data_IF_396310789051
#
_entry.id   IF_396310789051
#
_cell.length_a   1.000
_cell.length_b   1.000
_cell.length_c   1.000
_cell.angle_alpha   90.00
_cell.angle_beta   90.00
_cell.angle_gamma   90.00
#
_symmetry.space_group_name_H-M   'P 1'
#
loop_
_entity.id
_entity.type
_entity.pdbx_description
1 polymer ?
#
# COMPACT_ATOMS: atom_id res chain seq x y z
N UNK A 1 23.87 -22.27 13.69
CA UNK A 1 23.82 -20.89 13.99
C UNK A 1 22.17 -20.84 14.56
N UNK A 2 21.53 -20.18 15.20
CA UNK A 2 19.93 -19.59 15.61
C UNK A 2 19.44 -19.28 14.03
N UNK A 3 18.88 -19.12 13.62
CA UNK A 3 18.04 -19.02 12.67
C UNK A 3 17.56 -17.51 13.32
N UNK A 4 18.19 -16.52 12.38
CA UNK A 4 17.59 -15.04 12.69
C UNK A 4 16.29 -14.49 12.35
N UNK A 5 15.68 -14.61 13.60
CA UNK A 5 14.40 -14.44 12.97
C UNK A 5 13.88 -12.90 12.37
N UNK A 6 12.81 -13.22 11.23
CA UNK A 6 13.38 -12.09 10.53
C UNK A 6 12.60 -10.58 10.96
N UNK A 7 13.30 -9.77 10.83
CA UNK A 7 12.81 -8.66 11.20
C UNK A 7 12.51 -7.64 10.00
N UNK A 8 11.69 -7.15 9.75
CA UNK A 8 11.32 -6.44 8.69
C UNK A 8 11.78 -4.65 9.07
N UNK A 9 12.05 -4.73 9.83
CA UNK A 9 12.60 -3.32 10.11
C UNK A 9 14.61 -3.58 9.66
N UNK A 10 15.47 -4.38 10.19
CA UNK A 10 16.23 -5.28 9.42
C UNK A 10 16.52 -4.71 7.77
N UNK A 11 15.27 -5.35 7.24
CA UNK A 11 14.89 -5.63 6.03
C UNK A 11 14.93 -4.03 5.18
N UNK A 12 13.80 -3.02 5.79
CA UNK A 12 13.80 -2.20 5.90
C UNK A 12 15.02 -0.92 5.68
N UNK A 13 16.37 -1.14 6.90
CA UNK A 13 17.53 -0.53 6.83
C UNK A 13 18.49 -1.56 5.55
N UNK A 14 18.35 -2.50 5.69
CA UNK A 14 19.09 -2.82 4.19
C UNK A 14 19.13 -2.54 2.92
N UNK A 15 17.51 -2.15 2.79
CA UNK A 15 17.07 -1.90 0.77
C UNK A 15 17.45 -0.39 1.33
N UNK A 16 17.57 0.57 2.20
CA UNK A 16 18.24 1.78 2.67
C UNK A 16 19.09 2.26 2.09
N UNK A 17 19.95 1.65 3.30
CA UNK A 17 21.44 1.34 2.51
C UNK A 17 22.08 1.45 1.25
N UNK A 18 20.98 -0.28 0.51
CA UNK A 18 21.55 -0.33 -1.22
C UNK A 18 21.25 0.76 -1.69
N UNK A 19 20.29 1.10 -1.42
CA UNK A 19 20.22 2.53 -2.78
C UNK A 19 20.68 3.34 -2.39
N UNK A 20 20.62 3.94 -1.16
CA UNK A 20 21.54 5.19 -0.84
C UNK A 20 22.98 4.95 -1.30
N UNK A 21 23.77 3.72 -1.36
CA UNK A 21 24.89 3.28 -1.80
C UNK A 21 24.67 3.54 -3.16
N UNK A 22 24.16 3.34 -3.88
CA UNK A 22 24.03 3.15 -5.35
C UNK A 22 23.67 4.72 -5.58
N UNK A 23 23.08 5.69 -4.86
CA UNK A 23 22.66 7.19 -5.46
C UNK A 23 24.20 7.67 -5.02
N UNK A 24 25.38 7.16 -4.85
CA UNK A 24 26.58 7.32 -3.88
C UNK A 24 26.70 8.62 -2.77
N UNK A 25 25.23 8.15 -1.73
CA UNK A 25 25.13 9.12 -0.84
C UNK A 25 26.35 8.57 0.55
N UNK A 26 26.72 9.46 1.02
CA UNK A 26 27.22 8.71 2.57
C UNK A 26 26.16 8.32 3.51
N UNK A 27 26.98 8.04 4.35
CA UNK A 27 25.96 7.61 5.79
C UNK A 27 25.16 8.69 5.84
N UNK A 28 26.18 9.59 6.36
CA UNK A 28 25.63 10.86 6.90
C UNK A 28 25.09 11.98 6.24
N UNK A 29 24.49 11.80 4.73
CA UNK A 29 23.32 11.86 4.34
C UNK A 29 21.98 11.53 4.40
N UNK A 30 22.06 9.66 4.59
CA UNK A 30 20.68 9.27 4.69
C UNK A 30 20.67 8.85 6.18
N UNK A 31 21.37 8.78 6.99
CA UNK A 31 21.44 8.35 8.36
C UNK A 31 20.04 8.76 9.19
N UNK A 32 19.43 10.04 9.04
CA UNK A 32 18.67 10.32 9.66
C UNK A 32 17.00 9.54 9.36
N UNK A 33 17.17 8.64 7.75
CA UNK A 33 16.23 7.97 7.86
C UNK A 33 16.10 6.22 8.03
N UNK A 34 17.78 6.38 8.95
CA UNK A 34 17.46 5.03 9.75
C UNK A 34 16.70 4.91 10.92
N UNK A 35 16.52 6.24 11.48
CA UNK A 35 15.67 6.14 12.40
C UNK A 35 14.60 6.91 12.41
N UNK A 36 13.13 6.13 13.16
CA UNK A 36 12.06 7.08 13.09
C UNK A 36 12.61 8.93 13.91
N UNK A 37 11.11 9.83 13.28
CA UNK A 37 11.06 11.08 14.33
C UNK A 37 10.82 10.89 15.27
N UNK A 38 9.89 10.26 15.34
CA UNK A 38 9.14 9.67 16.92
C UNK A 38 8.49 8.45 16.88
N UNK A 39 8.46 7.67 18.17
CA UNK A 39 8.24 6.11 17.97
C UNK A 39 7.30 6.50 19.68
N UNK A 40 5.84 6.53 19.39
CA UNK A 40 4.81 6.50 20.28
C UNK A 40 4.17 5.22 20.91
N UNK A 41 4.14 4.46 21.92
CA UNK A 41 3.74 3.57 22.56
C UNK A 41 2.81 3.49 23.45
N UNK A 42 1.69 3.23 23.60
CA UNK A 42 0.65 3.62 24.52
C UNK A 42 -0.20 2.83 24.76
N UNK A 43 -0.60 2.66 26.17
CA UNK A 43 -1.48 1.88 26.92
C UNK A 43 -3.40 2.18 27.02
N UNK A 44 -3.99 1.49 26.29
CA UNK A 44 -5.49 1.38 25.84
C UNK A 44 -6.58 0.77 26.98
N UNK A 45 -6.80 1.30 27.95
CA UNK A 45 -7.71 0.27 28.92
C UNK A 45 -9.15 0.72 28.69
N UNK A 46 -9.58 -0.29 28.14
CA UNK A 46 -10.89 0.05 27.62
C UNK A 46 -12.32 -0.92 28.56
N UNK A 47 -13.53 -0.82 28.85
CA UNK A 47 -14.51 -1.31 29.23
C UNK A 47 -14.87 -1.95 28.54
N UNK A 48 -15.06 -3.55 28.61
CA UNK A 48 -15.69 -4.51 28.40
C UNK A 48 -16.93 -4.42 27.72
N UNK A 49 -17.36 -5.39 27.48
CA UNK A 49 -19.77 -5.31 27.85
C UNK A 49 -19.48 -6.14 29.01
N UNK A 50 -18.94 -6.64 29.28
CA UNK A 50 -19.11 -7.67 30.56
C UNK A 50 -19.12 -6.62 31.78
N UNK A 51 -18.54 -5.96 31.56
CA UNK A 51 -17.73 -4.83 32.81
C UNK A 51 -16.54 -4.37 33.27
N UNK A 52 -15.76 -5.66 32.68
CA UNK A 52 -14.28 -5.75 33.11
C UNK A 52 -13.48 -4.62 32.55
N UNK A 53 -12.34 -4.60 33.18
CA UNK A 53 -11.34 -3.40 32.30
C UNK A 53 -10.20 -4.12 31.12
N UNK A 54 -9.84 -4.50 30.36
CA UNK A 54 -9.01 -4.75 29.68
C UNK A 54 -7.79 -3.78 28.88
N UNK A 55 -6.89 -4.01 28.67
CA UNK A 55 -6.01 -2.87 28.94
C UNK A 55 -4.97 -3.48 27.03
N UNK A 56 -5.11 -2.85 25.80
CA UNK A 56 -4.22 -3.23 24.55
C UNK A 56 -2.99 -2.18 24.41
N UNK A 57 -2.57 -2.72 23.90
CA UNK A 57 -1.34 -1.97 23.19
C UNK A 57 -1.28 -1.01 22.14
N UNK A 58 -1.58 -0.02 21.91
CA UNK A 58 -1.13 0.80 20.84
C UNK A 58 -0.03 1.61 20.36
N UNK A 59 0.74 1.59 19.47
CA UNK A 59 1.66 2.40 18.59
C UNK A 59 1.18 3.08 17.55
N UNK A 60 2.66 4.59 17.52
CA UNK A 60 2.00 5.11 16.43
C UNK A 60 3.64 5.69 16.14
N UNK A 61 3.96 5.74 14.64
CA UNK A 61 5.63 5.82 14.63
C UNK A 61 5.53 6.90 12.93
N UNK A 62 5.82 8.08 13.49
CA UNK A 62 6.85 9.28 12.62
C UNK A 62 7.91 9.01 12.17
N UNK A 63 8.21 8.59 10.55
CA UNK A 63 9.48 8.03 10.05
C UNK A 63 10.22 9.21 9.67
N UNK A 64 9.57 10.11 9.08
CA UNK A 64 10.38 11.36 8.22
C UNK A 64 9.46 12.37 8.23
N UNK A 65 9.15 13.81 8.81
CA UNK A 65 8.20 14.71 8.45
C UNK A 65 8.96 15.77 7.26
N UNK A 66 10.06 15.15 6.83
CA UNK A 66 10.99 16.77 5.48
C UNK A 66 10.37 16.98 4.67
N UNK A 67 9.36 15.96 4.24
CA UNK A 67 8.72 16.49 2.80
C UNK A 67 7.38 17.01 2.95
N UNK A 68 6.60 17.27 4.26
CA UNK A 68 5.39 17.52 5.10
C UNK A 68 4.73 17.06 5.87
N UNK A 69 3.48 16.66 6.17
CA UNK A 69 2.98 15.89 7.06
C UNK A 69 2.67 14.46 7.11
N UNK A 70 3.15 13.87 8.18
CA UNK A 70 3.39 12.67 7.73
C UNK A 70 1.89 11.60 7.90
N UNK A 71 2.05 10.42 6.99
CA UNK A 71 0.76 10.01 6.49
C UNK A 71 1.06 8.56 6.68
N UNK A 72 0.34 7.57 7.21
CA UNK A 72 0.28 6.36 7.45
C UNK A 72 -1.02 5.79 8.05
N UNK A 73 -1.93 4.43 7.63
CA UNK A 73 -2.31 3.79 8.44
C UNK A 73 -2.44 3.20 9.39
N UNK A 74 -3.54 3.12 10.31
CA UNK A 74 -3.64 2.20 11.75
C UNK A 74 -4.54 1.06 11.02
N UNK A 75 -3.14 -0.13 11.70
CA UNK A 75 -3.61 -1.41 11.61
C UNK A 75 -4.36 -2.03 12.71
N UNK A 76 -5.27 -3.02 13.23
CA UNK A 76 -5.27 -3.82 14.47
C UNK A 76 -5.52 -4.82 13.90
N UNK A 77 -4.33 -5.70 14.40
CA UNK A 77 -3.78 -6.69 14.54
C UNK A 77 -2.93 -7.79 15.54
N UNK A 78 -3.82 -8.67 16.39
CA UNK A 78 -3.03 -9.14 17.03
C UNK A 78 -1.39 -9.52 17.24
N UNK A 79 -0.68 -9.47 16.56
CA UNK A 79 0.67 -9.94 16.26
C UNK A 79 1.08 -8.33 15.94
N UNK A 80 0.64 -7.25 15.73
CA UNK A 80 1.12 -5.85 16.00
C UNK A 80 2.12 -5.69 16.69
N UNK A 81 3.68 -5.43 16.71
CA UNK A 81 4.96 -4.91 17.24
C UNK A 81 5.00 -3.21 16.88
N UNK A 82 6.35 -2.86 17.63
CA UNK A 82 6.75 -1.76 17.70
C UNK A 82 7.83 -1.67 15.54
N UNK A 83 8.60 -2.96 15.85
CA UNK A 83 9.66 -2.50 14.97
C UNK A 83 8.78 -2.77 13.36
N UNK A 84 7.63 -4.08 13.22
CA UNK A 84 6.57 -3.83 11.83
C UNK A 84 6.10 -2.59 11.93
N UNK A 85 6.00 -1.85 12.61
CA UNK A 85 5.09 -0.28 12.77
C UNK A 85 5.98 0.42 12.33
N UNK A 86 7.23 -0.08 13.28
CA UNK A 86 8.62 1.32 11.97
C UNK A 86 9.04 0.84 10.83
N UNK A 87 9.28 -0.52 10.42
CA UNK A 87 9.34 -0.82 9.11
C UNK A 87 8.18 -0.11 7.94
N UNK A 88 6.80 -0.51 8.51
CA UNK A 88 6.30 0.14 7.90
C UNK A 88 5.82 1.56 7.82
N UNK A 89 5.93 2.34 8.86
CA UNK A 89 6.19 4.04 8.85
C UNK A 89 7.11 4.58 7.26
N UNK A 90 8.31 3.67 7.50
CA UNK A 90 9.39 4.21 6.52
C UNK A 90 9.33 3.60 5.44
N UNK A 91 8.34 2.65 5.14
CA UNK A 91 7.68 2.48 3.28
C UNK A 91 6.98 3.39 3.32
N UNK A 92 6.06 3.99 4.10
CA UNK A 92 5.21 4.90 3.97
C UNK A 92 5.58 6.29 3.34
N UNK A 93 7.29 6.59 4.08
CA UNK A 93 8.11 7.76 3.65
C UNK A 93 8.12 7.37 1.49
N UNK A 94 8.93 6.53 1.56
CA UNK A 94 9.16 5.69 0.54
C UNK A 94 8.18 6.13 -0.64
N UNK A 95 6.93 5.45 -0.30
CA UNK A 95 6.04 5.59 -1.21
C UNK A 95 5.48 6.87 -1.29
N UNK A 96 5.40 8.13 -0.51
CA UNK A 96 4.77 9.35 -0.60
C UNK A 96 5.87 10.12 -1.40
N UNK A 97 7.08 9.74 -1.36
CA UNK A 97 7.73 10.59 -1.88
C UNK A 97 8.40 9.71 -3.39
N UNK A 98 8.00 8.93 -3.55
CA UNK A 98 8.35 8.04 -5.38
C UNK A 98 7.17 8.77 -6.11
N UNK A 99 5.92 9.23 -5.27
CA UNK A 99 4.86 9.61 -6.38
C UNK A 99 4.63 10.60 -6.28
N UNK A 100 5.89 11.63 -5.58
CA UNK A 100 5.72 12.76 -5.50
C UNK A 100 4.78 13.65 -4.44
N UNK A 101 4.59 13.06 -3.67
CA UNK A 101 3.12 13.53 -2.56
C UNK A 101 3.62 14.34 -1.60
N UNK A 102 3.33 15.54 -1.21
CA UNK A 102 3.81 16.44 -0.01
C UNK A 102 3.61 15.65 1.39
N UNK A 103 3.90 14.08 1.24
CA UNK A 103 3.63 13.91 2.67
C UNK A 103 5.08 13.29 3.32
N UNK A 104 5.38 13.12 4.67
CA UNK A 104 6.05 12.14 5.39
C UNK A 104 5.29 10.71 5.57
N UNK A 105 6.28 9.99 6.06
CA UNK A 105 5.72 8.88 6.54
C UNK A 105 5.29 8.30 8.20
N UNK A 106 4.37 8.11 8.02
CA UNK A 106 3.94 7.30 9.54
C UNK A 106 2.99 5.71 9.46
N UNK A 107 3.04 5.04 10.88
CA UNK A 107 2.29 3.86 11.11
C UNK A 107 1.97 4.02 12.08
N UNK A 108 0.26 3.21 12.27
CA UNK A 108 -0.06 3.09 13.73
C UNK A 108 -0.33 1.75 14.09
N UNK A 109 -0.77 1.14 15.08
CA UNK A 109 -1.28 0.26 15.49
C UNK A 109 -1.81 -0.16 16.73
N UNK A 110 -2.89 -0.87 16.61
CA UNK A 110 -3.40 -1.56 18.28
C UNK A 110 -2.87 -3.25 18.25
N UNK A 111 -2.31 -3.77 18.58
CA UNK A 111 -2.13 -5.23 19.17
C UNK A 111 -3.52 -5.97 19.68
N UNK A 112 -4.23 -6.17 18.75
CA UNK A 112 -6.24 -6.65 19.41
C UNK A 112 -6.29 -7.55 18.02
N UNK A 113 -6.90 -8.73 18.41
CA UNK A 113 -7.67 -9.44 17.18
C UNK A 113 -8.91 -8.81 17.16
N UNK A 114 -9.35 -8.25 16.37
CA UNK A 114 -10.38 -7.28 16.23
C UNK A 114 -12.37 -7.78 16.50
N UNK A 115 -11.65 -9.35 15.66
CA UNK A 115 -12.92 -10.33 15.69
C UNK A 115 -13.74 -10.77 17.13
N UNK A 116 -12.41 -10.48 18.00
CA UNK A 116 -13.09 -10.96 19.40
C UNK A 116 -13.47 -9.85 20.15
N UNK A 117 -14.27 -9.14 19.74
CA UNK A 117 -14.22 -7.61 19.81
C UNK A 117 -15.99 -6.91 19.30
N UNK A 118 -16.86 -6.59 20.24
CA UNK A 118 -18.18 -6.06 19.94
C UNK A 118 -17.75 -4.89 19.38
N UNK A 119 -18.81 -4.57 18.24
CA UNK A 119 -18.61 -3.07 17.57
C UNK A 119 -18.77 -2.21 18.41
N UNK A 120 -19.17 -1.93 19.55
CA UNK A 120 -19.16 -0.74 20.87
C UNK A 120 -17.68 -0.44 21.08
N UNK A 121 -17.46 -2.13 21.86
CA UNK A 121 -16.02 -2.33 22.51
C UNK A 121 -14.78 -1.58 21.47
N UNK A 122 -14.93 -1.84 19.93
CA UNK A 122 -14.36 -1.16 18.85
C UNK A 122 -14.49 0.14 18.89
N UNK A 123 -15.34 0.83 18.98
CA UNK A 123 -15.94 2.59 19.15
C UNK A 123 -14.61 2.86 20.41
N UNK A 124 -14.65 2.27 21.79
CA UNK A 124 -14.36 2.66 22.67
C UNK A 124 -13.13 2.71 23.07
N UNK A 125 -12.37 1.81 21.63
CA UNK A 125 -11.16 1.09 21.41
C UNK A 125 -10.25 2.80 20.85
N UNK A 126 -11.23 2.47 19.76
CA UNK A 126 -10.02 3.71 19.12
C UNK A 126 -10.35 5.19 19.38
N UNK A 127 -11.89 5.49 20.23
CA UNK A 127 -11.75 6.92 20.52
C UNK A 127 -10.68 7.02 21.58
N UNK A 128 -10.52 5.85 22.61
CA UNK A 128 -9.19 6.31 23.40
C UNK A 128 -7.50 6.10 22.92
N UNK A 129 -8.08 5.05 21.74
CA UNK A 129 -6.60 4.91 20.97
C UNK A 129 -6.28 6.45 20.57
N UNK A 130 -7.44 6.92 19.84
CA UNK A 130 -7.34 8.62 19.21
C UNK A 130 -7.01 9.21 20.08
N UNK A 131 -7.72 9.54 21.57
CA UNK A 131 -7.09 10.60 22.59
C UNK A 131 -5.46 10.25 23.23
N UNK A 132 -4.60 9.13 23.22
CA UNK A 132 -3.57 8.81 23.22
C UNK A 132 -2.53 9.29 22.44
N UNK A 133 -3.30 9.28 21.09
CA UNK A 133 -2.08 9.91 20.29
C UNK A 133 -2.42 10.99 19.87
N UNK A 134 -3.19 11.72 20.38
CA UNK A 134 -4.08 13.29 20.13
C UNK A 134 -3.00 14.43 20.00
N UNK A 135 -1.78 14.63 20.85
CA UNK A 135 -1.27 15.52 20.86
C UNK A 135 -0.33 15.44 19.48
N UNK A 136 0.02 13.87 18.51
CA UNK A 136 0.70 14.07 17.34
C UNK A 136 0.21 14.25 16.56
N UNK A 137 -1.15 13.74 16.10
CA UNK A 137 -2.03 13.92 15.03
C UNK A 137 -2.44 15.18 14.64
N UNK A 138 -2.89 15.21 13.27
CA UNK A 138 -3.73 16.51 13.08
C UNK A 138 -3.53 16.73 11.98
N UNK A 139 -3.98 17.16 10.68
CA UNK A 139 -3.85 17.62 9.50
C UNK A 139 -2.56 18.44 9.28
N UNK A 140 -1.98 18.87 9.66
CA UNK A 140 -0.59 19.28 9.14
C UNK A 140 0.75 18.67 9.91
N UNK A 141 0.10 17.85 10.91
CA UNK A 141 0.77 16.99 11.14
C UNK A 141 1.66 15.27 11.23
N UNK A 142 0.16 14.62 11.22
CA UNK A 142 0.17 13.08 10.74
C UNK A 142 -0.98 12.88 10.55
N UNK A 143 -1.09 12.79 9.63
CA UNK A 143 -2.36 11.60 9.12
C UNK A 143 -2.83 10.56 9.00
N UNK A 144 -3.89 9.80 9.87
CA UNK A 144 -4.29 8.51 9.97
C UNK A 144 -4.93 7.86 8.10
N UNK A 145 -5.13 6.92 8.49
CA UNK A 145 -6.17 6.50 7.13
C UNK A 145 -6.39 4.87 7.92
N UNK A 146 -6.98 4.40 6.66
CA UNK A 146 -7.36 2.57 7.00
C UNK A 146 -5.95 1.81 6.83
N UNK A 147 -6.09 0.74 7.02
CA UNK A 147 -5.27 -0.55 7.37
C UNK A 147 -5.57 -1.54 7.43
N UNK A 148 -5.00 -3.11 7.51
CA UNK A 148 -5.47 -4.12 8.20
C UNK A 148 -6.55 -3.89 9.04
N UNK A 149 -7.73 -4.61 8.87
CA UNK A 149 -8.98 -4.43 10.07
C UNK A 149 -9.60 -3.56 10.71
N UNK A 150 -9.03 -2.47 9.73
CA UNK A 150 -9.66 -0.79 9.85
C UNK A 150 -10.60 -0.64 8.52
N UNK A 151 -11.48 0.56 8.73
CA UNK A 151 -12.12 0.99 7.23
C UNK A 151 -12.64 2.83 7.59
N UNK A 152 -13.50 2.80 6.66
CA UNK A 152 -14.39 4.24 6.73
C UNK A 152 -14.82 4.74 8.02
N UNK A 153 -15.52 3.69 8.91
CA UNK A 153 -16.23 3.62 10.18
C UNK A 153 -15.36 3.89 11.22
N UNK A 154 -14.29 3.32 11.01
CA UNK A 154 -13.10 4.02 11.82
C UNK A 154 -12.45 4.83 12.03
N UNK A 155 -12.21 5.19 10.52
CA UNK A 155 -12.01 6.68 10.60
C UNK A 155 -12.60 8.12 10.76
N UNK A 156 -14.29 7.67 10.75
CA UNK A 156 -15.22 8.14 11.03
C UNK A 156 -14.70 9.23 12.99
N UNK A 157 -14.65 7.60 13.56
CA UNK A 157 -14.68 7.41 14.80
C UNK A 157 -13.26 8.58 15.40
N UNK A 158 -12.28 8.52 14.77
CA UNK A 158 -11.07 9.02 15.04
C UNK A 158 -11.03 10.61 14.42
N UNK A 159 -11.67 10.61 13.47
CA UNK A 159 -12.03 12.31 13.16
C UNK A 159 -12.62 12.83 14.31
N UNK A 160 -14.49 12.39 14.83
CA UNK A 160 -15.26 12.78 15.46
C UNK A 160 -14.63 13.04 16.75
N UNK A 161 -13.67 12.18 17.56
CA UNK A 161 -12.98 12.18 18.46
C UNK A 161 -11.96 13.38 18.61
N UNK A 162 -11.25 12.91 17.45
CA UNK A 162 -10.31 14.55 17.48
C UNK A 162 -10.63 15.84 17.60
N UNK A 163 -11.94 15.98 16.98
CA UNK A 163 -12.92 17.36 16.43
C UNK A 163 -13.40 17.87 17.92
N UNK A 164 -13.82 16.51 18.56
CA UNK A 164 -14.50 16.85 20.01
C UNK A 164 -13.50 17.37 21.19
N UNK A 165 -11.85 17.30 20.79
CA UNK A 165 -11.08 17.75 21.83
C UNK A 165 -10.46 19.44 20.74
N UNK A 166 -10.59 19.75 19.22
CA UNK A 166 -10.16 21.01 18.72
C UNK A 166 -11.66 21.99 18.98
N UNK A 167 -12.78 21.12 19.60
CA UNK A 167 -14.21 22.60 19.51
C UNK A 167 -14.83 22.57 17.89
N UNK A 168 -14.18 21.73 16.82
CA UNK A 168 -14.92 22.21 15.67
C UNK A 168 -14.42 21.40 14.73
N UNK A 169 -15.52 20.60 13.73
CA UNK A 169 -15.19 19.84 12.77
C UNK A 169 -14.06 19.70 11.92
N UNK A 170 -12.97 18.84 11.84
CA UNK A 170 -11.09 19.08 11.15
C UNK A 170 -11.52 17.38 10.37
N UNK A 171 -12.16 17.65 9.25
CA UNK A 171 -12.21 16.29 7.81
C UNK A 171 -10.91 16.07 7.93
N UNK A 172 -9.65 17.05 7.51
CA UNK A 172 -8.55 16.99 6.82
C UNK A 172 -7.76 15.96 8.15
N UNK A 173 -8.28 15.48 9.25
CA UNK A 173 -7.49 15.20 10.30
C UNK A 173 -7.10 13.64 10.00
N UNK A 174 -8.01 12.98 9.32
CA UNK A 174 -7.72 11.45 8.62
C UNK A 174 -8.40 11.43 7.07
N UNK A 175 -8.05 10.33 6.22
CA UNK A 175 -8.61 10.27 5.45
C UNK A 175 -8.79 8.94 4.87
N UNK A 176 -9.46 8.43 3.96
CA UNK A 176 -10.55 6.97 4.10
C UNK A 176 -11.41 7.17 4.66
N UNK A 177 -12.39 7.97 4.98
CA UNK A 177 -13.56 8.42 5.28
C UNK A 177 -14.45 8.07 4.07
N UNK A 178 -16.03 8.07 4.90
CA UNK A 178 -17.00 7.90 4.39
C UNK A 178 -17.39 9.10 3.67
N UNK A 179 -18.00 9.04 2.21
CA UNK A 179 -18.20 10.07 1.34
C UNK A 179 -18.75 11.64 2.01
N UNK A 180 -20.10 10.92 2.82
CA UNK A 180 -21.01 12.00 3.60
C UNK A 180 -20.53 12.68 4.43
N UNK A 181 -19.11 12.56 5.15
CA UNK A 181 -18.50 13.56 6.36
C UNK A 181 -16.80 13.79 5.32
N UNK A 182 -16.86 13.76 4.22
CA UNK A 182 -15.82 14.37 3.64
C UNK A 182 -14.85 13.50 2.86
N UNK A 183 -15.13 12.43 3.07
CA UNK A 183 -14.37 11.34 1.66
C UNK A 183 -13.90 11.98 0.49
N UNK A 184 -13.13 11.00 -0.37
CA UNK A 184 -13.28 10.94 -1.82
C UNK A 184 -14.14 10.14 -2.62
N UNK A 185 -14.82 10.83 -3.33
CA UNK A 185 -14.81 9.66 -4.82
C UNK A 185 -13.19 9.15 -5.31
N UNK A 186 -13.38 7.77 -5.65
CA UNK A 186 -12.33 7.54 -6.67
C UNK A 186 -11.40 6.53 -5.38
N UNK A 187 -11.56 6.67 -4.29
CA UNK A 187 -10.93 5.99 -2.77
C UNK A 187 -10.69 4.74 -3.07
N UNK A 188 -11.75 4.45 -3.01
CA UNK A 188 -12.11 2.55 -3.02
C UNK A 188 -11.25 1.85 -4.37
N UNK A 189 -11.58 2.71 -5.22
CA UNK A 189 -10.88 1.80 -6.39
C UNK A 189 -8.97 2.57 -7.13
N UNK A 190 -9.07 3.06 -6.02
CA UNK A 190 -7.65 4.04 -6.35
C UNK A 190 -6.67 3.48 -6.48
N UNK A 191 -6.29 2.42 -5.57
CA UNK A 191 -5.25 1.06 -6.06
C UNK A 191 -5.18 0.36 -6.62
N UNK A 192 -6.47 -0.29 -7.22
CA UNK A 192 -6.40 -1.16 -8.42
C UNK A 192 -5.97 -0.24 -9.36
N UNK A 193 -6.94 0.94 -9.74
CA UNK A 193 -6.82 1.82 -10.73
C UNK A 193 -4.89 1.97 -11.08
N UNK A 194 -4.09 2.64 -9.92
CA UNK A 194 -3.34 2.66 -9.88
C UNK A 194 -2.58 1.51 -10.37
N UNK A 195 -2.57 0.59 -10.02
CA UNK A 195 -2.52 -0.94 -10.59
C UNK A 195 -2.13 -0.83 -11.97
N UNK A 196 -3.64 -0.55 -12.62
CA UNK A 196 -3.62 -0.89 -13.93
C UNK A 196 -2.75 0.61 -14.86
N UNK A 197 -2.48 1.69 -14.76
CA UNK A 197 -1.87 2.50 -14.93
C UNK A 197 -0.56 2.35 -15.03
N UNK A 198 0.23 1.71 -14.05
CA UNK A 198 1.31 1.21 -13.96
C UNK A 198 1.95 -0.25 -15.08
N UNK A 199 0.40 -0.73 -14.87
CA UNK A 199 1.27 -2.23 -16.20
C UNK A 199 0.99 -1.76 -17.58
N UNK A 200 0.20 -0.70 -18.09
CA UNK A 200 0.47 0.03 -18.93
C UNK A 200 1.26 0.45 -19.38
N UNK A 201 1.45 1.39 -18.59
CA UNK A 201 3.49 1.30 -19.03
C UNK A 201 4.27 0.70 -18.79
N UNK A 202 4.14 -0.16 -17.81
CA UNK A 202 5.17 -1.41 -17.94
C UNK A 202 5.27 -2.13 -19.64
N UNK A 203 3.65 -2.33 -19.63
CA UNK A 203 3.84 -3.07 -21.33
C UNK A 203 4.18 -2.32 -22.46
N UNK A 204 3.98 -0.80 -22.56
CA UNK A 204 4.54 0.00 -23.41
C UNK A 204 6.21 0.04 -23.76
N UNK A 205 6.46 0.52 -22.47
CA UNK A 205 8.11 0.35 -22.15
C UNK A 205 8.58 -0.79 -22.94
N UNK A 206 8.01 -2.01 -22.77
CA UNK A 206 8.81 -3.22 -22.71
C UNK A 206 8.24 -3.50 -24.15
N UNK A 207 7.64 -3.18 -25.01
CA UNK A 207 7.11 -3.39 -26.22
C UNK A 207 6.35 -4.79 -26.76
N UNK A 208 5.22 -4.64 -25.38
CA UNK A 208 4.19 -5.85 -25.42
C UNK A 208 2.99 -4.62 -26.01
N UNK A 209 2.58 -4.88 -26.66
CA UNK A 209 0.91 -4.84 -27.19
C UNK A 209 -0.16 -4.65 -26.16
N UNK A 210 -0.32 -3.90 -25.34
CA UNK A 210 -1.15 -4.24 -24.29
C UNK A 210 -2.67 -4.78 -24.59
N UNK A 211 -3.21 -4.42 -25.97
CA UNK A 211 -4.46 -4.94 -25.97
C UNK A 211 -4.58 -6.80 -26.54
N UNK A 212 -3.51 -7.11 -26.60
CA UNK A 212 -3.28 -8.54 -26.64
C UNK A 212 -3.06 -9.12 -25.61
N UNK A 213 -2.16 -8.82 -24.04
CA UNK A 213 -1.78 -9.07 -22.96
C UNK A 213 -2.69 -9.98 -22.40
N UNK A 214 -2.18 -11.00 -21.97
CA UNK A 214 -2.68 -11.68 -21.08
C UNK A 214 -2.42 -11.53 -19.32
N UNK A 215 -3.46 -11.35 -18.67
CA UNK A 215 -3.57 -11.20 -17.24
C UNK A 215 -3.74 -11.85 -16.27
N UNK A 216 -3.26 -12.36 -14.99
CA UNK A 216 -3.04 -12.86 -14.46
C UNK A 216 -3.04 -12.21 -12.15
N UNK A 217 -4.24 -12.33 -12.41
CA UNK A 217 -4.53 -11.24 -11.09
C UNK A 217 -4.43 -12.17 -9.61
N UNK A 218 -3.66 -12.12 -8.92
CA UNK A 218 -3.86 -13.06 -7.42
C UNK A 218 -4.53 -11.93 -6.05
N UNK A 219 -5.96 -12.49 -5.42
CA UNK A 219 -6.34 -12.05 -4.79
C UNK A 219 -7.80 -10.89 -5.76
N UNK A 220 -9.00 -11.63 -5.58
CA UNK A 220 -10.30 -10.70 -6.00
C UNK A 220 -10.77 -9.57 -4.95
N UNK A 221 -10.05 -9.32 -3.82
CA UNK A 221 -10.59 -8.44 -3.24
C UNK A 221 -10.77 -6.57 -3.78
N UNK A 222 -10.39 -5.69 -2.88
CA UNK A 222 -10.99 -4.27 -3.39
C UNK A 222 -9.77 -4.18 -4.60
N UNK A 223 -8.54 -4.55 -4.82
CA UNK A 223 -7.20 -4.22 -5.63
C UNK A 223 -7.17 -4.98 -6.51
N UNK A 224 -7.15 -6.11 -6.43
CA UNK A 224 -6.98 -6.76 -7.43
C UNK A 224 -8.60 -7.45 -8.39
N UNK A 225 -9.30 -7.00 -7.46
CA UNK A 225 -10.64 -7.32 -8.41
C UNK A 225 -11.01 -5.74 -9.18
N UNK A 226 -10.96 -5.14 -8.26
CA UNK A 226 -10.58 -3.63 -9.52
C UNK A 226 -9.97 -3.52 -10.88
N UNK A 227 -8.66 -4.25 -10.40
CA UNK A 227 -7.56 -3.93 -11.51
C UNK A 227 -8.28 -5.27 -12.48
N UNK A 228 -8.28 -6.23 -11.96
CA UNK A 228 -9.48 -7.26 -13.24
C UNK A 228 -10.81 -6.71 -13.82
N UNK A 229 -11.55 -5.59 -13.35
CA UNK A 229 -12.58 -5.06 -14.16
C UNK A 229 -11.89 -4.17 -14.98
N UNK A 230 -11.18 -3.27 -14.48
CA UNK A 230 -10.73 -2.42 -15.41
C UNK A 230 -9.83 -2.86 -16.94
N UNK A 231 -9.09 -4.02 -16.38
CA UNK A 231 -8.67 -4.62 -17.94
C UNK A 231 -9.84 -5.39 -18.89
N UNK A 232 -10.55 -6.36 -18.05
CA UNK A 232 -12.05 -6.62 -18.56
C UNK A 232 -12.58 -5.67 -19.71
N UNK A 233 -12.91 -4.15 -18.64
CA UNK A 233 -13.65 -3.18 -19.56
C UNK A 233 -13.10 -2.62 -20.85
N UNK A 234 -11.08 -2.63 -20.54
CA UNK A 234 -10.41 -2.61 -21.68
C UNK A 234 -10.18 -3.33 -22.46
N UNK A 235 -10.80 -4.01 -22.59
CA UNK A 235 -10.64 -5.60 -23.80
C UNK A 235 -9.99 -6.38 -23.46
N UNK A 236 -8.88 -6.47 -22.55
CA UNK A 236 -7.93 -7.87 -21.78
C UNK A 236 -8.43 -8.99 -21.93
N UNK A 237 -7.44 -9.63 -22.02
CA UNK A 237 -8.04 -10.96 -21.72
C UNK A 237 -7.35 -11.49 -19.86
N UNK A 238 -8.59 -11.48 -19.08
CA UNK A 238 -7.78 -12.05 -17.84
C UNK A 238 -8.21 -13.14 -17.59
N UNK A 239 -6.89 -14.23 -17.53
CA UNK A 239 -6.91 -15.74 -17.62
C UNK A 239 -6.75 -15.88 -16.24
N UNK A 240 -6.20 -16.05 -15.62
CA UNK A 240 -6.70 -16.16 -14.21
C UNK A 240 -6.71 -15.42 -13.22
N UNK A 241 -7.92 -16.05 -12.36
CA UNK A 241 -7.91 -15.07 -10.72
C UNK A 241 -8.26 -15.96 -9.59
N UNK A 242 -7.48 -15.43 -8.51
CA UNK A 242 -7.63 -16.21 -7.29
C UNK A 242 -7.95 -15.83 -6.15
N UNK A 243 -8.74 -16.18 -5.01
CA UNK A 243 -8.57 -16.00 -3.93
C UNK A 243 -8.00 -16.78 -2.62
N UNK A 244 -8.81 -16.81 -1.50
CA UNK A 244 -7.92 -17.81 -0.65
C UNK A 244 -8.31 -19.24 -0.44
N UNK A 245 -9.37 -19.69 -1.29
CA UNK A 245 -9.72 -20.79 -1.18
C UNK A 245 -9.24 -21.38 -2.77
N UNK A 246 -8.50 -21.07 -3.90
CA UNK A 246 -7.68 -21.22 -4.57
C UNK A 246 -8.10 -20.01 -6.31
N UNK A 247 -8.13 -20.65 -7.08
CA UNK A 247 -8.14 -19.85 -8.48
C UNK A 247 -8.73 -20.61 -9.46
N UNK A 248 -9.26 -19.91 -10.31
CA UNK A 248 -9.60 -20.49 -11.76
C UNK A 248 -8.95 -19.61 -12.98
N UNK A 249 -8.98 -20.59 -13.69
CA UNK A 249 -8.14 -20.55 -15.40
C UNK A 249 -8.99 -20.85 -16.50
N UNK A 250 -8.96 -19.85 -17.42
CA UNK A 250 -9.35 -19.46 -19.12
C UNK A 250 -8.39 -19.29 -19.86
N UNK A 251 -7.63 -19.88 -20.96
CA UNK A 251 -6.95 -19.18 -21.67
C UNK A 251 -7.64 -18.86 -22.49
N UNK A 252 -8.81 -18.60 -22.96
CA UNK A 252 -9.72 -17.73 -23.86
C UNK A 252 -10.24 -16.10 -23.19
N UNK A 253 -9.98 -16.43 -22.00
CA UNK A 253 -10.29 -15.05 -20.96
C UNK A 253 -11.44 -15.60 -19.71
N UNK A 254 -11.27 -14.88 -18.69
CA UNK A 254 -12.75 -14.95 -17.87
C UNK A 254 -13.74 -14.22 -17.84
N UNK A 255 -14.91 -14.51 -17.92
CA UNK A 255 -15.50 -13.44 -17.24
C UNK A 255 -15.84 -12.59 -16.09
N UNK A 256 -14.91 -12.01 -16.21
CA UNK A 256 -14.90 -10.86 -14.94
C UNK A 256 -16.45 -10.19 -14.31
N UNK A 257 -16.89 -9.59 -14.86
CA UNK A 257 -18.36 -9.04 -14.45
C UNK A 257 -18.99 -10.14 -13.50
N UNK A 258 -19.41 -11.19 -13.95
CA UNK A 258 -19.82 -12.52 -13.89
C UNK A 258 -19.33 -13.49 -12.18
N UNK A 259 -17.94 -13.60 -12.42
CA UNK A 259 -17.30 -13.56 -11.43
C UNK A 259 -17.44 -12.99 -10.22
N UNK A 260 -17.16 -11.14 -10.11
CA UNK A 260 -17.19 -10.33 -9.39
C UNK A 260 -18.86 -10.54 -8.92
N UNK A 261 -20.10 -10.55 -9.43
CA UNK A 261 -21.35 -10.67 -8.95
C UNK A 261 -21.59 -12.05 -7.85
N UNK A 262 -20.75 -13.23 -8.24
CA UNK A 262 -20.78 -14.24 -7.68
C UNK A 262 -20.02 -14.18 -6.10
N UNK A 263 -19.15 -13.08 -6.21
CA UNK A 263 -18.43 -13.19 -4.91
C UNK A 263 -18.97 -12.51 -4.50
N UNK A 264 -19.52 -11.06 -5.00
CA UNK A 264 -20.52 -10.13 -3.58
C UNK A 264 -21.55 -11.12 -3.52
N UNK A 265 -22.08 -11.79 -4.28
CA UNK A 265 -23.44 -12.64 -3.05
C UNK A 265 -22.74 -13.29 -2.06
N UNK A 266 -21.95 -13.26 -1.63
CA UNK A 266 -20.94 -13.89 -0.52
C UNK A 266 -19.95 -15.71 -0.91
N UNK A 267 -20.13 -15.62 -1.93
CA UNK A 267 -19.71 -17.33 -2.38
C UNK A 267 -18.23 -16.79 -2.79
N UNK A 268 -17.23 -18.05 -3.28
CA UNK A 268 -15.84 -18.22 -2.97
C UNK A 268 -15.72 -18.65 -4.35
N UNK A 269 -14.46 -18.79 -4.64
CA UNK A 269 -14.10 -19.14 -6.23
C UNK A 269 -14.01 -20.77 -6.69
N UNK A 270 -13.79 -21.49 -5.32
CA UNK A 270 -13.42 -22.78 -5.59
C UNK A 270 -15.12 -23.51 -5.84
N UNK A 271 -16.41 -22.53 -6.03
CA UNK A 271 -17.25 -22.93 -6.45
C UNK A 271 -17.95 -21.71 -7.45
N UNK A 272 -17.20 -21.91 -8.24
CA UNK A 272 -17.52 -21.31 -9.60
C UNK A 272 -17.72 -21.89 -10.36
N UNK A 273 -18.60 -21.88 -11.11
CA UNK A 273 -18.42 -23.25 -12.75
C UNK A 273 -18.97 -22.48 -13.85
N UNK A 274 -18.27 -22.35 -14.87
CA UNK A 274 -18.67 -21.99 -16.16
C UNK A 274 -17.97 -23.01 -16.78
N UNK A 275 -18.44 -22.81 -18.60
CA UNK A 275 -18.09 -23.19 -20.03
C UNK A 275 -16.57 -22.87 -20.24
N UNK A 276 -15.24 -24.00 -20.24
CA UNK A 276 -14.04 -23.60 -20.54
C UNK A 276 -13.17 -23.11 -19.20
N UNK A 277 -13.46 -22.86 -17.61
CA UNK A 277 -13.14 -22.32 -16.89
C UNK A 277 -12.72 -23.78 -16.04
N UNK A 278 -11.56 -23.51 -15.30
CA UNK A 278 -10.79 -24.28 -14.49
C UNK A 278 -10.37 -24.22 -13.30
N UNK A 279 -10.79 -24.84 -12.14
CA UNK A 279 -9.64 -24.49 -11.40
C UNK A 279 -8.28 -24.59 -10.77
N UNK A 280 -7.88 -24.53 -10.49
CA UNK A 280 -6.60 -24.28 -10.00
C UNK A 280 -5.72 -24.01 -8.75
N UNK A 281 -4.65 -23.95 -8.34
CA UNK A 281 -4.31 -23.62 -6.61
C UNK A 281 -3.64 -22.27 -7.06
N UNK A 282 -3.99 -21.66 -6.05
CA UNK A 282 -2.62 -19.92 -5.70
C UNK A 282 -1.72 -20.25 -6.35
N UNK A 283 -0.32 -21.40 -6.35
CA UNK A 283 0.68 -21.39 -6.68
C UNK A 283 0.39 -21.88 -7.96
N UNK A 284 -0.42 -22.32 -8.63
CA UNK A 284 -0.85 -22.59 -10.47
C UNK A 284 -1.06 -21.17 -10.98
N UNK A 285 -2.01 -20.32 -9.92
CA UNK A 285 -1.72 -19.33 -10.64
C UNK A 285 -0.66 -18.33 -10.62
N UNK A 286 0.15 -18.38 -9.78
CA UNK A 286 1.56 -17.57 -9.84
C UNK A 286 1.83 -17.85 -11.03
N UNK A 287 2.07 -19.49 -11.06
CA UNK A 287 2.96 -20.20 -12.60
C UNK A 287 2.24 -20.30 -13.98
N UNK A 288 0.92 -20.14 -13.91
CA UNK A 288 -0.03 -20.15 -14.94
C UNK A 288 0.86 -19.24 -16.43
N UNK A 289 0.30 -19.84 -17.46
CA UNK A 289 0.94 -18.82 -18.71
C UNK A 289 0.11 -17.31 -18.32
N UNK A 290 0.94 -16.53 -18.99
CA UNK A 290 0.17 -15.32 -18.72
C UNK A 290 1.58 -13.88 -19.29
N UNK A 291 0.84 -13.05 -19.88
CA UNK A 291 2.25 -11.92 -19.71
C UNK A 291 2.22 -11.54 -19.38
N UNK A 292 1.39 -10.90 -17.59
CA UNK A 292 1.41 -10.20 -16.68
C UNK A 292 0.60 -10.58 -15.51
N UNK A 293 1.88 -10.63 -14.63
CA UNK A 293 1.14 -11.59 -12.95
C UNK A 293 0.89 -10.21 -11.79
N UNK A 294 -0.32 -10.11 -11.64
CA UNK A 294 -0.54 -9.29 -10.87
C UNK A 294 -0.57 -9.86 -9.20
N UNK A 295 0.56 -9.95 -8.42
CA UNK A 295 -0.07 -10.29 -7.15
C UNK A 295 -0.41 -9.00 -6.48
N UNK A 296 -1.82 -9.78 -5.88
CA UNK A 296 -2.87 -8.75 -5.07
C UNK A 296 -3.32 -8.55 -4.00
N UNK A 297 -2.64 -10.27 -3.39
CA UNK A 297 -3.24 -10.94 -2.34
C UNK A 297 -2.36 -10.32 -0.94
N UNK A 298 -1.49 -10.88 -0.80
CA UNK A 298 -0.62 -11.03 0.23
C UNK A 298 0.97 -10.78 0.09
N UNK A 299 1.57 -10.89 1.95
CA UNK A 299 2.92 -10.16 1.14
C UNK A 299 3.84 -12.01 0.89
N UNK A 300 4.98 -12.26 0.54
CA UNK A 300 5.49 -13.58 0.61
C UNK A 300 5.01 -14.65 -0.38
N UNK A 301 4.10 -13.87 -1.52
CA UNK A 301 3.76 -14.83 -1.95
C UNK A 301 4.37 -15.32 -3.41
N UNK A 302 5.05 -14.78 -4.02
CA UNK A 302 6.25 -15.22 -4.68
C UNK A 302 7.66 -15.49 -4.08
N UNK A 303 7.55 -16.70 -3.89
CA UNK A 303 9.25 -16.70 -2.86
C UNK A 303 10.12 -17.71 -4.17
N UNK A 304 11.38 -18.29 -3.29
CA UNK A 304 12.04 -18.97 -4.05
C UNK A 304 12.11 -20.20 -4.55
N UNK A 305 10.74 -20.85 -4.29
CA UNK A 305 10.27 -21.84 -4.66
C UNK A 305 9.29 -21.70 -5.64
N UNK A 306 9.07 -20.88 -6.33
CA UNK A 306 8.07 -20.63 -7.48
C UNK A 306 8.33 -19.62 -8.47
N UNK A 307 9.18 -18.35 -8.13
CA UNK A 307 9.89 -17.59 -9.00
C UNK A 307 10.49 -18.57 -10.00
N UNK A 308 10.94 -19.43 -9.65
CA UNK A 308 11.46 -19.83 -11.46
C UNK A 308 10.80 -20.91 -12.07
N UNK A 309 9.37 -20.90 -11.76
CA UNK A 309 8.41 -21.65 -12.36
C UNK A 309 7.55 -20.13 -12.77
N UNK A 310 7.51 -19.16 -12.55
CA UNK A 310 6.95 -18.34 -13.49
C UNK A 310 6.92 -17.60 -14.72
N UNK A 311 6.00 -18.35 -15.49
CA UNK A 311 5.92 -17.92 -16.93
C UNK A 311 5.72 -15.85 -17.52
N UNK A 312 5.23 -15.30 -16.59
CA UNK A 312 4.69 -14.45 -16.79
C UNK A 312 6.28 -13.40 -17.27
N UNK A 313 6.15 -12.33 -18.19
CA UNK A 313 7.50 -11.49 -18.53
C UNK A 313 7.49 -10.13 -17.71
N UNK A 314 5.96 -9.94 -16.73
CA UNK A 314 5.98 -8.58 -16.25
C UNK A 314 5.38 -9.29 -15.26
N UNK A 315 5.72 -8.65 -13.79
CA UNK A 315 5.22 -8.77 -12.33
C UNK A 315 4.68 -7.21 -11.80
N UNK A 316 3.49 -6.77 -11.27
CA UNK A 316 3.38 -5.73 -11.52
C UNK A 316 2.32 -5.78 -9.85
N UNK A 317 3.12 -5.62 -8.78
CA UNK A 317 2.93 -5.77 -7.25
C UNK A 317 1.79 -4.85 -7.13
N UNK A 318 0.81 -5.28 -6.32
CA UNK A 318 -0.59 -4.65 -6.25
C UNK A 318 -0.67 -4.64 -4.70
N UNK A 319 0.11 -5.83 -3.91
CA UNK A 319 0.20 -6.33 -2.92
C UNK A 319 1.42 -5.35 -1.78
N UNK A 320 1.46 -5.12 -0.86
CA UNK A 320 2.77 -4.97 -0.19
C UNK A 320 3.51 -5.94 0.17
N UNK A 321 4.91 -6.20 -0.40
CA UNK A 321 6.37 -7.13 -0.21
C UNK A 321 5.90 -8.36 -0.84
N UNK A 322 5.10 -8.49 -1.97
CA UNK A 322 4.45 -9.76 -2.74
C UNK A 322 5.93 -11.01 -2.87
N UNK A 323 6.59 -10.04 -3.25
CA UNK A 323 7.67 -11.36 -3.94
C UNK A 323 9.30 -11.07 -2.68
N UNK A 324 9.51 -11.94 -2.29
CA UNK A 324 10.86 -12.00 -1.22
C UNK A 324 11.97 -11.62 -2.47
N UNK A 325 12.93 -11.01 -0.95
CA UNK A 325 14.54 -11.00 -1.74
C UNK A 325 15.29 -11.61 -2.47
N UNK A 326 14.97 -12.91 -2.13
CA UNK A 326 15.67 -14.22 -2.86
C UNK A 326 15.00 -13.80 -4.46
N UNK A 327 13.57 -14.10 -4.47
CA UNK A 327 13.00 -14.53 -5.66
C UNK A 327 12.85 -13.47 -5.97
N UNK A 328 12.84 -11.78 -6.13
CA UNK A 328 13.52 -10.58 -7.10
C UNK A 328 14.83 -11.12 -7.73
N UNK A 329 15.99 -11.47 -7.33
CA UNK A 329 17.26 -12.36 -7.25
C UNK A 329 16.55 -13.20 -8.70
N UNK A 330 16.29 -14.30 -8.21
CA UNK A 330 15.72 -14.85 -9.83
C UNK A 330 15.06 -14.28 -10.37
N UNK A 331 14.00 -13.81 -10.16
CA UNK A 331 12.86 -13.28 -11.64
C UNK A 331 14.27 -12.36 -12.04
N UNK A 332 14.66 -11.55 -11.59
CA UNK A 332 15.74 -10.42 -12.32
C UNK A 332 16.85 -11.13 -13.46
N UNK A 333 17.44 -12.55 -12.78
CA UNK A 333 18.55 -13.48 -13.78
C UNK A 333 17.54 -13.56 -14.81
N UNK A 334 16.23 -14.02 -14.77
CA UNK A 334 15.59 -14.56 -16.12
C UNK A 334 15.06 -13.56 -16.74
N UNK A 335 15.24 -12.45 -16.40
CA UNK A 335 15.24 -11.00 -17.36
C UNK A 335 13.48 -10.74 -17.18
N UNK A 336 12.60 -11.44 -16.36
CA UNK A 336 11.37 -10.45 -15.75
C UNK A 336 11.44 -8.98 -14.84
N UNK A 337 10.69 -8.23 -15.83
CA UNK A 337 10.42 -7.20 -14.92
C UNK A 337 9.39 -7.53 -13.92
N UNK A 338 10.03 -6.51 -12.46
CA UNK A 338 9.23 -6.65 -11.30
C UNK A 338 9.38 -5.17 -11.52
N UNK A 339 7.59 -4.56 -11.32
CA UNK A 339 7.48 -3.30 -10.52
C UNK A 339 6.97 -3.08 -9.73
N UNK A 340 7.83 -2.40 -8.51
CA UNK A 340 7.59 -2.83 -7.41
C UNK A 340 6.48 -2.07 -6.58
N UNK A 341 6.15 -2.40 -5.69
CA UNK A 341 4.52 -2.64 -4.62
C UNK A 341 5.14 -0.52 -4.52
N UNK A 342 5.74 -0.21 -3.64
CA UNK A 342 5.90 1.20 -3.60
C UNK A 342 5.92 2.35 -4.47
N UNK A 343 5.60 2.13 -5.73
CA UNK A 343 5.29 2.43 -7.18
C UNK A 343 3.55 2.24 -7.63
N UNK A 344 3.58 0.70 -7.83
CA UNK A 344 2.54 0.29 -8.46
C UNK A 344 1.17 0.51 -7.73
N UNK A 345 1.45 0.22 -6.19
CA UNK A 345 -0.19 0.44 -5.34
C UNK A 345 -0.13 1.79 -4.48
N UNK A 346 1.07 2.92 -5.33
CA UNK A 346 0.90 4.01 -5.00
C UNK A 346 -0.34 4.85 -4.95
N UNK A 347 -1.40 4.56 -5.49
CA UNK A 347 -2.75 4.80 -6.23
C UNK A 347 -3.38 5.52 -4.71
N UNK A 348 -3.62 4.28 -4.06
CA UNK A 348 -4.46 4.30 -2.58
C UNK A 348 -4.10 5.57 -1.83
N UNK A 349 -2.56 6.40 -1.86
CA UNK A 349 -1.99 7.12 -1.19
C UNK A 349 -1.91 8.50 -2.04
N UNK A 350 -2.21 8.57 -3.12
CA UNK A 350 -2.53 9.93 -4.14
C UNK A 350 -3.91 10.21 -3.82
N UNK A 351 -5.08 9.29 -3.98
CA UNK A 351 -6.57 10.08 -3.78
C UNK A 351 -6.43 10.05 -2.21
N UNK A 352 -6.06 9.45 -1.32
CA UNK A 352 -5.63 9.91 0.19
C UNK A 352 -5.04 11.54 -0.07
N UNK A 353 -4.23 11.92 -0.88
CA UNK A 353 -3.76 13.57 -0.78
C UNK A 353 -5.02 14.09 -1.16
N UNK A 354 -5.80 13.71 -2.39
CA UNK A 354 -6.56 14.57 -2.74
C UNK A 354 -7.68 14.87 -1.72
N UNK A 355 -8.01 13.44 -1.04
CA UNK A 355 -9.43 13.56 -0.10
C UNK A 355 -8.58 14.59 0.80
N UNK A 356 -7.56 14.47 1.59
CA UNK A 356 -6.85 15.87 2.30
C UNK A 356 -7.02 17.13 1.24
N UNK A 357 -6.67 17.17 0.46
CA UNK A 357 -6.83 18.40 -0.01
C UNK A 357 -7.56 19.16 -0.48
N UNK A 358 -8.88 18.32 -0.33
CA UNK A 358 -10.40 18.95 -0.66
C UNK A 358 -10.91 19.32 1.14
N UNK A 359 -10.15 18.36 1.76
CA UNK A 359 -10.71 18.89 3.07
C UNK A 359 -10.08 20.15 3.76
N UNK A 360 -8.85 20.70 3.53
CA UNK A 360 -8.05 21.17 3.95
C UNK A 360 -8.85 23.02 2.61
N UNK A 361 -9.08 22.62 1.68
CA UNK A 361 -9.64 23.84 0.85
C UNK A 361 -11.41 23.65 0.56
N UNK A 362 -11.44 22.73 1.21
CA UNK A 362 -13.38 22.74 1.22
C UNK A 362 -13.54 23.10 0.16
N UNK A 363 -13.37 22.29 -0.79
CA UNK A 363 -13.36 21.29 -2.49
C UNK A 363 -14.09 20.22 -2.26
N UNK A 364 -14.83 19.94 -3.51
CA UNK A 364 -15.18 18.99 -3.79
C UNK A 364 -15.30 18.40 -5.49
N UNK A 365 -14.57 17.35 -5.33
CA UNK A 365 -13.76 17.09 -6.72
C UNK A 365 -14.60 15.97 -7.60
N UNK A 366 -15.11 15.98 -8.89
CA UNK A 366 -15.81 14.59 -9.43
C UNK A 366 -14.52 13.58 -9.84
N UNK A 367 -15.26 12.73 -10.03
CA UNK A 367 -14.82 11.17 -10.42
C UNK A 367 -13.94 11.26 -11.53
N UNK A 368 -13.97 11.95 -12.65
CA UNK A 368 -13.13 12.47 -13.74
C UNK A 368 -11.70 13.37 -13.50
N UNK A 369 -11.92 14.25 -12.32
CA UNK A 369 -10.90 14.60 -12.41
C UNK A 369 -10.12 14.30 -10.80
N UNK A 370 -10.61 13.28 -10.45
CA UNK A 370 -9.75 12.30 -9.16
C UNK A 370 -9.21 11.88 -10.44
N UNK A 371 -9.46 10.73 -10.89
CA UNK A 371 -8.92 9.94 -11.96
C UNK A 371 -7.79 10.64 -13.33
N UNK A 372 -8.31 12.06 -13.45
CA UNK A 372 -7.32 12.22 -14.27
C UNK A 372 -6.02 12.65 -13.60
N UNK A 373 -5.84 13.15 -11.80
CA UNK A 373 -4.65 13.82 -11.94
C UNK A 373 -4.31 12.10 -11.18
N UNK A 374 -5.06 11.83 -10.71
CA UNK A 374 -4.37 10.13 -10.21
C UNK A 374 -3.13 9.64 -11.80
N UNK A 375 -4.41 9.45 -12.91
CA UNK A 375 -3.40 8.97 -13.85
C UNK A 375 -2.31 10.08 -14.21
N UNK A 376 -1.85 11.13 -14.06
CA UNK A 376 -0.90 12.35 -13.73
C UNK A 376 0.54 12.07 -13.15
N UNK A 377 -0.43 11.81 -11.94
CA UNK A 377 0.82 11.89 -10.96
C UNK A 377 1.01 10.31 -11.20
N UNK A 378 0.63 9.07 -11.08
CA UNK A 378 1.29 8.07 -11.48
C UNK A 378 2.39 7.73 -12.62
N UNK A 379 1.69 8.33 -14.11
CA UNK A 379 2.61 8.08 -15.20
C UNK A 379 3.84 8.84 -15.02
N UNK A 380 3.65 10.10 -14.24
CA UNK A 380 4.89 11.22 -14.07
C UNK A 380 5.56 9.90 -13.08
N UNK A 381 5.30 9.54 -12.06
CA UNK A 381 5.94 8.97 -10.94
C UNK A 381 7.07 8.08 -11.41
N UNK A 382 6.11 6.92 -12.46
CA UNK A 382 6.66 5.43 -13.43
C UNK A 382 8.09 6.06 -14.37
N UNK A 383 7.23 7.39 -15.14
CA UNK A 383 8.64 7.94 -16.32
C UNK A 383 9.72 8.13 -15.48
N UNK A 384 9.75 8.33 -14.00
CA UNK A 384 11.14 9.31 -13.48
C UNK A 384 11.76 8.13 -13.22
N UNK A 385 11.28 7.35 -12.25
CA UNK A 385 11.41 5.53 -11.80
C UNK A 385 12.53 4.86 -12.91
N UNK A 386 11.49 4.78 -14.60
CA UNK A 386 11.84 4.01 -15.21
C UNK A 386 13.13 4.79 -15.71
N UNK A 387 13.53 5.90 -16.25
CA UNK A 387 14.59 6.92 -16.91
C UNK A 387 15.52 6.30 -15.87
N UNK A 388 15.49 6.90 -14.40
CA UNK A 388 16.87 6.60 -13.69
C UNK A 388 17.23 4.99 -13.64
N UNK A 389 16.48 3.90 -13.69
CA UNK A 389 16.75 2.77 -13.88
C UNK A 389 17.57 2.08 -15.33
N UNK A 390 17.25 2.57 -16.55
CA UNK A 390 17.50 2.85 -17.35
C UNK A 390 18.65 3.78 -17.42
N UNK A 391 19.13 4.68 -16.96
CA UNK A 391 20.20 5.73 -16.89
C UNK A 391 21.31 4.76 -16.17
N UNK A 392 20.90 4.18 -15.08
CA UNK A 392 21.99 3.54 -13.85
C UNK A 392 22.15 2.20 -13.78
N UNK A 393 21.47 1.63 -14.97
CA UNK A 393 21.57 0.19 -15.43
C UNK A 393 20.84 -0.43 -14.02
N UNK A 394 19.97 -0.11 -13.38
CA UNK A 394 19.34 -1.02 -12.75
C UNK A 394 17.91 -1.46 -12.52
N UNK A 395 17.34 -2.65 -11.37
CA UNK A 395 16.14 -2.74 -11.29
C UNK A 395 15.21 -1.24 -11.28
N UNK A 396 13.58 -1.91 -11.65
CA UNK A 396 13.02 -0.42 -11.07
C UNK A 396 12.68 -0.27 -10.00
N UNK A 397 12.70 -1.34 -9.09
CA UNK A 397 12.91 -1.79 -7.59
C UNK A 397 13.59 -0.75 -6.83
N UNK A 398 15.20 -0.77 -7.27
CA UNK A 398 15.86 -0.28 -6.85
C UNK A 398 15.84 1.43 -7.09
N UNK A 399 15.37 1.88 -8.40
CA UNK A 399 15.30 2.71 -8.93
C UNK A 399 14.09 3.92 -8.16
N UNK A 400 13.00 3.02 -8.15
CA UNK A 400 11.73 3.41 -7.35
C UNK A 400 12.21 4.01 -5.74
N UNK A 401 13.24 3.30 -5.30
CA UNK A 401 14.14 3.77 -3.68
C UNK A 401 14.92 4.60 -4.44
N UNK A 402 15.71 4.78 -4.92
CA UNK A 402 16.83 5.45 -5.10
C UNK A 402 15.69 7.28 -4.98
N UNK A 403 15.03 7.08 -6.16
CA UNK A 403 13.82 8.23 -6.24
C UNK A 403 13.52 8.46 -5.08
N UNK A 404 12.96 7.47 -4.52
CA UNK A 404 12.33 7.81 -2.70
C UNK A 404 13.19 8.81 -2.03
N UNK A 405 14.48 8.26 -1.71
CA UNK A 405 15.61 8.62 -0.93
C UNK A 405 15.99 9.98 -1.48
N UNK A 406 16.06 10.37 -2.70
CA UNK A 406 17.17 11.37 -3.13
C UNK A 406 16.12 12.65 -3.02
N UNK A 407 14.75 12.49 -3.20
CA UNK A 407 13.66 13.58 -2.99
C UNK A 407 13.85 13.68 -1.40
N UNK A 408 13.79 12.38 -0.47
CA UNK A 408 13.75 13.01 1.10
C UNK A 408 14.73 13.52 1.18
N UNK A 409 16.12 13.31 1.23
CA UNK A 409 17.14 13.59 1.65
C UNK A 409 17.66 15.32 1.59
N UNK A 410 17.49 15.45 -0.56
CA UNK A 410 16.95 16.80 -0.65
C UNK A 410 16.31 17.77 0.08
N UNK A 411 14.84 17.11 0.14
CA UNK A 411 14.12 17.80 1.32
C UNK A 411 14.69 18.37 2.77
N UNK A 412 15.66 17.54 3.42
CA UNK A 412 16.07 17.58 4.58
C UNK A 412 17.14 18.61 4.63
N UNK A 413 17.91 18.12 3.69
CA UNK A 413 19.07 19.32 2.98
C UNK A 413 19.05 20.60 2.75
N UNK A 414 17.76 21.10 1.89
CA UNK A 414 17.30 22.10 1.88
C UNK A 414 16.29 22.97 3.21
N UNK A 415 15.82 22.05 4.16
CA UNK A 415 15.24 22.69 5.28
C UNK A 415 16.76 22.96 6.54
N UNK A 416 17.87 22.88 6.39
CA UNK A 416 19.04 22.97 7.28
C UNK A 416 19.61 21.89 7.31
N UNK A 417 19.43 20.26 6.96
CA UNK A 417 19.33 19.50 7.62
C UNK A 417 19.74 19.11 8.91
N UNK A 418 20.03 17.56 9.62
CA UNK A 418 19.85 17.78 10.79
C UNK A 418 20.91 18.09 11.90
N UNK A 419 21.89 19.05 11.33
CA UNK A 419 22.69 20.10 12.03
C UNK A 419 22.40 21.09 12.14
N UNK A 420 21.51 21.71 11.75
CA UNK A 420 21.13 23.40 11.64
C UNK A 420 20.18 24.13 12.75
N UNK A 421 20.09 22.91 13.62
CA UNK A 421 19.79 23.52 15.13
C UNK A 421 20.74 23.44 16.24
N UNK A 422 21.68 23.72 16.40
CA UNK A 422 22.88 24.09 17.02
C UNK A 422 23.30 25.34 17.59
#
# INVERSE_FOLDING_TARGET
MADKKYNPYDNMLSVLKQSAEALGLSYEDYATLCYPERELKVSIPIRMDDGSIKVFEGYRVQHSSARGPCKGGIRYHQNSDMDEVKALAAWMSFKCAVVNIPYGGAKGGIKVDPSKLSRAELIRLTRRYTTRILPIIGPDKDIPAPDVNTNGEVMAWIMDTYSMFTGHTVPGVVTGKPIEIGGSVGRVEATGRGVTIIAYQCMEKNHSDPAKASIAVQGMGNVGGTAAEIFYKNGQKVVAVSDYTGGLYCEDGLDIPAIRKFISEGNTLDKYEAEGVSHITNDGLITCKCDVLIPAALENQITEDNAGRIQAKLIIEAANGPTSVEADEILNSRGIIVCPDILSNAGGVVVSYFEWVQNIQNLTWDLDEVNKMLQKIMLTAFNEVYALSQEKNVTLRMAAYMVAIKRITTAGKLRGGPISMG
#
